data_IF_076610749204
#
_entry.id   IF_076610749204
#
_cell.length_a   1.000
_cell.length_b   1.000
_cell.length_c   1.000
_cell.angle_alpha   90.00
_cell.angle_beta   90.00
_cell.angle_gamma   90.00
#
_symmetry.space_group_name_H-M   'P 1'
#
loop_
_entity.id
_entity.type
_entity.pdbx_description
1 polymer ?
#
# COMPACT_ATOMS: atom_id res chain seq x y z
N UNK A 1 14.38 27.23 -4.40
CA UNK A 1 15.29 27.27 -3.02
C UNK A 1 14.72 28.44 -2.18
N UNK A 2 14.14 29.23 -2.74
CA UNK A 2 13.59 30.32 -1.63
C UNK A 2 12.08 29.77 -1.16
N UNK A 3 11.51 29.33 -2.12
CA UNK A 3 10.14 28.66 -1.58
C UNK A 3 10.23 27.29 -0.51
N UNK A 4 11.02 26.19 -0.89
CA UNK A 4 10.93 25.44 0.11
C UNK A 4 11.80 25.52 1.60
N UNK A 5 12.57 26.87 1.95
CA UNK A 5 13.00 27.72 2.91
C UNK A 5 11.88 27.92 3.81
N UNK A 6 11.11 28.75 2.98
CA UNK A 6 9.97 29.66 3.66
C UNK A 6 9.20 28.74 4.06
N UNK A 7 8.69 27.16 3.60
CA UNK A 7 8.35 26.43 3.96
C UNK A 7 8.16 25.47 5.19
N UNK A 8 10.22 25.26 5.60
CA UNK A 8 10.45 24.23 6.39
C UNK A 8 10.62 25.62 7.46
N UNK A 9 10.56 26.63 7.36
CA UNK A 9 10.53 27.45 8.52
C UNK A 9 9.40 27.83 9.21
N UNK A 10 8.07 26.88 8.90
CA UNK A 10 6.64 26.62 9.39
C UNK A 10 6.56 25.80 10.57
N UNK A 11 7.79 24.78 10.36
CA UNK A 11 7.87 23.50 11.05
C UNK A 11 8.75 23.86 12.25
N UNK A 12 8.41 23.23 13.47
CA UNK A 12 10.00 22.92 14.18
C UNK A 12 10.95 21.95 14.34
N UNK A 13 11.66 22.42 13.31
CA UNK A 13 12.71 21.79 13.10
C UNK A 13 13.78 22.22 14.05
N UNK A 14 14.39 21.03 14.26
CA UNK A 14 15.37 21.27 15.63
C UNK A 14 17.07 21.63 14.61
N UNK A 15 17.73 22.28 14.87
CA UNK A 15 18.71 22.86 14.31
C UNK A 15 18.74 23.25 13.09
N UNK A 16 19.67 24.02 12.29
CA UNK A 16 19.71 24.73 11.00
C UNK A 16 19.82 23.99 10.03
N UNK A 17 18.75 23.94 9.59
CA UNK A 17 18.83 23.58 7.92
C UNK A 17 19.74 24.19 7.13
N UNK A 18 20.62 23.32 6.20
CA UNK A 18 21.63 23.33 5.52
C UNK A 18 21.82 22.90 4.03
N UNK A 19 20.96 22.53 3.91
CA UNK A 19 20.18 21.84 2.40
C UNK A 19 18.82 21.07 1.99
N UNK A 20 18.21 21.20 1.14
CA UNK A 20 17.04 20.95 0.46
C UNK A 20 16.96 20.07 -0.38
N UNK A 21 17.32 19.14 -1.09
CA UNK A 21 17.36 17.88 -1.99
C UNK A 21 16.14 17.17 -2.22
N UNK A 22 15.62 16.70 -3.29
CA UNK A 22 15.04 15.58 -3.92
C UNK A 22 14.79 14.41 -3.52
N UNK A 23 14.04 13.37 -2.75
CA UNK A 23 14.56 12.18 -2.04
C UNK A 23 13.44 11.51 -3.00
N UNK A 24 13.81 10.37 -3.46
CA UNK A 24 12.91 8.70 -4.52
C UNK A 24 12.69 9.43 -5.31
N UNK A 25 11.63 8.58 -5.89
CA UNK A 25 11.04 8.67 -7.21
C UNK A 25 9.28 8.56 -6.89
N UNK A 26 9.08 9.43 -6.02
CA UNK A 26 7.49 9.46 -5.16
C UNK A 26 6.40 9.68 -6.44
N UNK A 27 5.51 8.49 -6.95
CA UNK A 27 4.87 8.91 -7.58
C UNK A 27 3.58 9.20 -7.26
N UNK A 28 3.13 9.62 -6.06
CA UNK A 28 1.92 10.55 -5.36
C UNK A 28 2.46 11.92 -4.76
N UNK A 29 3.31 11.59 -4.11
CA UNK A 29 3.80 12.78 -3.15
C UNK A 29 5.18 13.40 -4.14
N UNK A 30 5.55 15.07 -3.42
CA UNK A 30 6.98 15.23 -3.99
C UNK A 30 7.50 15.06 -2.67
N UNK A 31 8.89 14.52 -2.52
CA UNK A 31 9.89 13.99 -0.94
C UNK A 31 10.82 15.04 -1.22
N UNK A 32 11.47 15.73 -0.44
CA UNK A 32 12.65 15.71 0.05
C UNK A 32 12.95 15.73 1.48
N UNK A 33 14.82 15.55 1.37
CA UNK A 33 15.07 15.69 2.45
C UNK A 33 15.59 16.82 2.77
N UNK A 34 15.38 17.16 4.08
CA UNK A 34 15.76 18.36 4.97
C UNK A 34 17.63 18.14 5.07
N UNK A 35 18.55 18.23 5.24
CA UNK A 35 19.56 18.10 5.82
C UNK A 35 19.79 19.37 7.31
N UNK A 36 20.08 19.07 7.95
CA UNK A 36 20.90 19.72 9.47
C UNK A 36 22.09 19.82 9.40
N UNK A 37 22.35 21.14 9.83
CA UNK A 37 24.29 21.34 9.68
C UNK A 37 24.56 20.63 11.51
N UNK A 38 23.97 20.47 11.55
CA UNK A 38 24.59 19.70 13.37
C UNK A 38 24.02 18.57 13.03
N UNK A 39 25.30 17.98 13.07
CA UNK A 39 25.61 16.26 13.16
C UNK A 39 24.59 15.78 14.33
N UNK A 40 24.54 16.58 15.13
CA UNK A 40 23.48 15.39 17.04
C UNK A 40 22.25 16.33 16.57
N UNK A 41 21.76 16.80 15.23
CA UNK A 41 20.54 16.71 15.29
C UNK A 41 19.97 15.87 14.02
N UNK A 42 18.55 15.56 13.74
CA UNK A 42 17.87 14.87 12.80
C UNK A 42 17.97 15.30 11.36
N UNK A 43 18.03 14.75 10.12
CA UNK A 43 17.54 15.31 8.91
C UNK A 43 16.10 14.86 8.71
N UNK A 44 15.22 15.85 7.70
CA UNK A 44 13.74 15.77 8.27
C UNK A 44 13.63 14.94 6.84
N UNK A 45 12.11 14.73 6.61
CA UNK A 45 11.75 14.28 4.99
C UNK A 45 10.49 15.76 4.94
N UNK A 46 10.47 16.00 4.25
CA UNK A 46 9.82 17.49 3.90
C UNK A 46 9.06 16.61 2.60
N UNK A 47 7.45 16.62 2.84
CA UNK A 47 6.75 16.26 1.48
C UNK A 47 5.56 17.06 0.96
N UNK A 48 5.38 17.23 0.17
CA UNK A 48 4.23 17.80 -0.81
C UNK A 48 3.62 17.20 -0.99
N UNK A 49 1.42 16.88 -0.12
CA UNK A 49 0.64 16.32 -0.14
C UNK A 49 -0.06 16.69 -1.56
N UNK A 50 -0.31 15.58 -2.14
CA UNK A 50 -1.23 15.21 -3.21
C UNK A 50 -2.35 15.62 -3.48
N UNK A 51 -3.18 16.16 -2.77
CA UNK A 51 -4.52 16.71 -2.60
C UNK A 51 -5.53 16.46 -3.68
N UNK A 52 -4.42 16.54 -5.19
CA UNK A 52 -6.10 16.06 -6.18
C UNK A 52 -6.25 14.43 -5.78
N UNK A 53 -5.33 13.56 -5.06
CA UNK A 53 -5.86 12.02 -4.77
C UNK A 53 -6.24 12.43 -3.42
N UNK A 54 -6.05 12.78 -2.57
CA UNK A 54 -6.43 13.18 -0.89
C UNK A 54 -6.79 14.27 -1.09
N UNK A 55 -8.04 14.00 -1.21
CA UNK A 55 -8.80 15.68 -1.12
C UNK A 55 -9.49 15.85 -0.01
N UNK A 56 -9.67 15.06 1.25
CA UNK A 56 -9.41 15.64 2.14
C UNK A 56 -8.06 15.29 3.34
N UNK A 57 -7.27 16.44 3.12
CA UNK A 57 -5.76 16.70 3.74
C UNK A 57 -6.33 16.52 5.20
N UNK A 58 -7.59 17.03 5.57
CA UNK A 58 -7.89 16.81 7.43
C UNK A 58 -8.10 15.41 7.64
N UNK A 59 -8.68 14.69 6.87
CA UNK A 59 -9.07 13.51 7.39
C UNK A 59 -7.51 12.54 7.39
N UNK A 60 -7.13 12.94 5.93
CA UNK A 60 -5.65 12.13 5.77
C UNK A 60 -4.80 12.59 7.26
N UNK A 61 -4.26 13.44 7.59
CA UNK A 61 -3.53 13.88 8.32
C UNK A 61 -3.92 13.08 9.97
N UNK A 62 -5.64 13.14 10.18
CA UNK A 62 -5.65 12.55 11.23
C UNK A 62 -5.58 10.82 11.37
N UNK A 63 -6.22 10.65 10.28
CA UNK A 63 -5.58 9.26 10.35
C UNK A 63 -4.24 8.59 10.41
N UNK A 64 -2.73 9.43 10.22
CA UNK A 64 -1.79 9.31 10.18
C UNK A 64 -1.33 9.42 11.54
N UNK A 65 -1.81 10.36 12.50
CA UNK A 65 -1.70 10.67 13.43
C UNK A 65 -1.53 9.73 14.43
N UNK A 66 -3.14 9.47 13.98
CA UNK A 66 -3.55 8.29 15.48
C UNK A 66 -3.03 7.38 14.90
N UNK A 67 -2.52 6.74 13.76
CA UNK A 67 -1.83 5.59 14.05
C UNK A 67 -0.05 5.18 14.61
N UNK A 68 0.18 6.63 13.67
CA UNK A 68 1.51 6.52 14.24
C UNK A 68 1.91 6.55 15.82
N UNK A 69 0.94 7.39 16.76
CA UNK A 69 0.77 8.23 18.05
C UNK A 69 0.16 6.63 18.83
N UNK A 70 -0.61 5.82 18.23
CA UNK A 70 -1.02 5.06 18.98
C UNK A 70 0.48 4.02 19.05
N UNK A 71 0.89 3.27 17.52
CA UNK A 71 2.05 2.61 17.87
C UNK A 71 2.69 3.39 19.05
N UNK A 72 3.05 4.31 18.75
CA UNK A 72 4.46 5.14 20.06
C UNK A 72 4.15 4.63 21.60
N UNK A 73 2.74 5.01 21.47
CA UNK A 73 2.18 4.67 22.96
C UNK A 73 2.53 3.45 23.53
N UNK A 74 2.12 2.08 22.09
CA UNK A 74 2.49 0.46 22.49
C UNK A 74 3.75 0.40 22.72
N UNK A 75 4.58 1.18 21.65
CA UNK A 75 6.20 0.83 21.38
C UNK A 75 6.81 1.05 23.66
N UNK A 76 6.01 2.87 23.94
CA UNK A 76 6.66 3.13 24.90
C UNK A 76 6.32 2.26 26.01
N UNK A 77 5.52 1.66 25.78
CA UNK A 77 4.66 0.94 26.96
C UNK A 77 5.38 -0.94 26.80
N UNK A 78 6.01 -1.42 25.73
CA UNK A 78 6.98 -2.46 25.59
C UNK A 78 8.21 -2.32 26.22
N UNK A 79 8.77 -1.19 26.18
CA UNK A 79 10.02 -0.24 26.92
C UNK A 79 10.82 0.14 25.47
N UNK A 80 10.44 -0.31 24.04
CA UNK A 80 11.34 -0.07 22.95
C UNK A 80 12.39 1.57 23.33
N UNK A 81 13.34 0.86 23.11
CA UNK A 81 14.71 2.30 22.98
C UNK A 81 14.77 3.30 21.55
N UNK A 82 14.36 2.80 20.82
CA UNK A 82 14.45 3.04 18.96
C UNK A 82 13.32 3.49 18.71
N UNK A 83 12.23 4.18 19.42
CA UNK A 83 10.82 4.36 18.82
C UNK A 83 10.98 4.99 17.40
N UNK A 84 12.12 6.47 17.37
CA UNK A 84 12.16 6.94 16.33
C UNK A 84 12.58 6.23 14.97
N UNK A 85 12.96 5.04 14.81
CA UNK A 85 12.72 4.30 13.87
C UNK A 85 12.55 3.21 13.80
N UNK A 86 11.30 2.83 14.28
CA UNK A 86 10.38 1.72 14.19
C UNK A 86 8.92 2.55 14.96
N UNK A 87 8.77 3.77 14.02
CA UNK A 87 7.54 4.09 13.52
C UNK A 87 7.39 6.09 13.23
N UNK A 88 7.09 6.29 11.75
CA UNK A 88 7.08 8.02 11.50
C UNK A 88 7.13 8.58 13.01
N UNK A 89 7.79 9.77 12.58
CA UNK A 89 6.98 10.88 13.87
C UNK A 89 7.15 12.29 12.92
N UNK A 90 5.89 12.55 12.71
CA UNK A 90 5.42 14.10 12.45
C UNK A 90 6.06 15.57 13.12
N UNK A 91 6.48 16.23 12.42
CA UNK A 91 7.39 17.43 13.22
C UNK A 91 5.97 18.53 12.88
N UNK A 92 5.37 19.19 14.52
CA UNK A 92 4.28 19.87 14.45
C UNK A 92 4.83 21.41 13.57
N UNK A 93 3.89 21.87 13.13
CA UNK A 93 3.78 23.36 12.63
C UNK A 93 3.91 23.99 13.69
N UNK A 94 4.40 25.65 13.54
CA UNK A 94 4.57 26.14 14.46
C UNK A 94 3.36 27.12 15.12
N UNK A 95 2.11 26.57 14.29
CA UNK A 95 0.88 26.45 15.16
C UNK A 95 -0.14 25.38 15.83
N UNK A 96 0.90 24.49 15.65
CA UNK A 96 1.04 23.05 16.41
C UNK A 96 -0.76 22.24 15.32
N UNK A 97 -0.17 22.68 14.30
CA UNK A 97 -0.84 21.35 12.86
C UNK A 97 0.41 20.36 12.73
N UNK A 98 -0.29 19.45 12.18
CA UNK A 98 1.14 18.46 11.92
C UNK A 98 1.08 18.64 10.06
N UNK A 99 0.72 19.41 9.42
CA UNK A 99 0.78 19.70 8.07
C UNK A 99 0.29 21.26 7.93
N UNK A 100 1.44 22.28 6.72
CA UNK A 100 1.17 23.73 6.51
C UNK A 100 0.47 23.00 5.08
N UNK A 101 -0.57 24.77 4.96
CA UNK A 101 -0.73 25.11 3.76
C UNK A 101 -0.41 26.07 3.45
N UNK A 102 0.52 26.25 2.03
CA UNK A 102 1.04 27.68 1.26
C UNK A 102 -0.16 28.18 1.35
N UNK A 103 -1.30 28.00 0.39
CA UNK A 103 -2.18 28.92 -0.39
C UNK A 103 -2.35 28.40 -1.67
N UNK A 104 -1.48 27.41 -2.13
CA UNK A 104 -1.38 26.41 -3.16
C UNK A 104 -1.36 24.86 -2.81
N UNK A 105 -0.59 24.80 -1.89
CA UNK A 105 -0.47 22.85 -1.68
C UNK A 105 -0.11 22.55 -0.24
N UNK A 106 -0.08 21.59 0.19
CA UNK A 106 -0.07 21.41 1.69
C UNK A 106 1.32 20.56 1.75
N UNK A 107 2.17 20.68 2.74
CA UNK A 107 3.55 20.46 3.20
C UNK A 107 3.21 19.69 4.62
N UNK A 108 4.27 18.75 4.53
CA UNK A 108 4.04 17.64 6.01
C UNK A 108 5.41 17.75 6.67
N UNK A 109 5.94 17.54 7.55
CA UNK A 109 7.52 17.24 7.99
C UNK A 109 7.27 15.81 8.56
N UNK A 110 8.70 14.99 8.72
CA UNK A 110 8.48 13.98 9.19
C UNK A 110 10.34 14.10 9.51
N UNK A 111 10.52 12.93 10.99
CA UNK A 111 11.94 12.98 11.29
C UNK A 111 12.65 12.22 10.18
N UNK A 112 13.60 12.14 9.31
CA UNK A 112 14.34 11.27 8.31
C UNK A 112 15.09 9.79 9.05
N UNK A 113 14.70 8.78 9.08
CA UNK A 113 15.67 7.18 9.64
C UNK A 113 16.35 7.13 9.06
N UNK A 114 17.99 7.23 9.98
CA UNK A 114 18.58 7.49 9.07
C UNK A 114 19.52 5.94 9.44
N UNK A 115 20.57 5.29 8.52
CA UNK A 115 20.77 4.09 8.54
C UNK A 115 19.28 3.17 8.17
N UNK A 116 18.53 3.55 7.28
CA UNK A 116 17.84 2.13 6.88
C UNK A 116 17.57 2.73 5.41
N UNK A 117 17.84 1.29 4.50
CA UNK A 117 16.93 1.04 3.32
C UNK A 117 15.76 0.57 2.96
N UNK A 118 15.40 1.09 1.74
CA UNK A 118 14.12 0.21 1.01
C UNK A 118 14.99 -1.05 -0.02
N UNK A 119 13.78 -2.07 -0.25
CA UNK A 119 14.13 -2.92 -1.06
C UNK A 119 13.45 -2.41 -2.15
N UNK A 120 13.87 -3.29 -3.14
CA UNK A 120 13.21 -3.20 -4.48
C UNK A 120 12.50 -4.56 -5.00
N UNK A 121 13.07 -5.74 -4.36
CA UNK A 121 13.06 -7.04 -4.59
C UNK A 121 13.35 -7.78 -3.37
N UNK A 122 12.50 -9.08 -3.33
CA UNK A 122 12.36 -9.85 -2.24
C UNK A 122 12.98 -11.48 -2.31
N UNK A 123 13.71 -12.03 -0.80
CA UNK A 123 13.56 -13.19 -1.12
C UNK A 123 12.61 -13.59 -0.21
N UNK A 124 12.68 -15.24 -0.19
CA UNK A 124 11.70 -15.94 1.04
C UNK A 124 11.74 -15.49 2.61
N UNK A 125 13.30 -15.19 2.63
CA UNK A 125 13.45 -14.60 4.14
C UNK A 125 12.92 -13.69 4.41
N UNK A 126 12.91 -12.42 3.62
CA UNK A 126 12.61 -10.96 3.56
C UNK A 126 11.28 -11.25 3.90
N UNK A 127 10.57 -11.74 2.96
CA UNK A 127 9.25 -11.77 2.77
C UNK A 127 8.71 -12.28 3.95
N UNK A 128 9.13 -13.70 4.79
CA UNK A 128 8.87 -13.51 6.18
C UNK A 128 8.73 -12.74 7.14
N UNK A 129 9.81 -12.27 7.16
CA UNK A 129 10.48 -10.82 7.78
C UNK A 129 8.97 -9.76 7.44
N UNK A 130 8.65 -9.27 6.27
CA UNK A 130 7.43 -8.51 5.75
C UNK A 130 6.58 -8.94 6.56
N UNK A 131 6.19 -10.31 6.42
CA UNK A 131 4.69 -10.66 6.57
C UNK A 131 4.45 -10.67 8.10
N UNK A 132 5.75 -10.83 8.75
CA UNK A 132 5.59 -11.04 10.27
C UNK A 132 5.38 -9.22 10.51
N UNK A 133 6.02 -8.27 10.04
CA UNK A 133 6.02 -6.56 10.13
C UNK A 133 4.62 -5.89 10.19
N UNK A 134 3.83 -6.06 8.67
CA UNK A 134 2.47 -6.16 8.32
C UNK A 134 1.37 -6.47 9.13
N UNK A 135 1.89 -7.62 9.26
CA UNK A 135 1.07 -8.77 10.56
C UNK A 135 0.70 -7.90 11.57
N UNK A 136 1.82 -7.58 12.71
CA UNK A 136 2.06 -6.74 13.71
C UNK A 136 1.72 -5.63 13.82
N UNK A 137 1.55 -4.82 12.38
CA UNK A 137 1.47 -3.02 11.87
C UNK A 137 -0.62 -3.43 11.89
N UNK A 138 -0.74 -4.09 11.39
CA UNK A 138 -2.40 -4.20 11.65
C UNK A 138 -2.70 -4.91 13.09
N UNK A 139 -2.17 -5.76 13.71
CA UNK A 139 -2.64 -6.13 14.96
C UNK A 139 -2.20 -5.27 15.98
N UNK A 140 -1.60 -3.90 15.77
CA UNK A 140 -0.98 -3.22 16.96
C UNK A 140 -2.52 -2.18 16.28
N UNK A 141 -3.20 -1.88 15.41
CA UNK A 141 -4.36 -1.13 14.47
C UNK A 141 -5.38 -1.95 14.96
N UNK A 142 -5.38 -3.01 15.84
CA UNK A 142 -7.00 -3.76 15.34
C UNK A 142 -8.29 -3.15 16.10
N UNK A 143 -7.57 -2.41 17.65
CA UNK A 143 -9.08 -1.70 18.30
C UNK A 143 -9.09 -0.35 17.94
N UNK A 144 -8.43 0.20 16.74
CA UNK A 144 -8.54 2.19 16.33
C UNK A 144 -9.34 1.83 15.19
N UNK A 145 -9.99 0.56 14.26
CA UNK A 145 -10.55 1.28 13.28
C UNK A 145 -11.91 2.21 13.54
N UNK A 146 -12.43 2.59 14.03
CA UNK A 146 -13.73 3.07 14.38
C UNK A 146 -13.19 4.62 14.77
N UNK A 147 -12.16 5.00 14.73
CA UNK A 147 -11.78 6.28 14.99
C UNK A 147 -10.98 7.03 13.84
N UNK A 148 -10.78 5.73 12.40
CA UNK A 148 -10.17 6.35 11.47
C UNK A 148 -11.17 6.51 10.37
N UNK A 149 -11.15 7.54 9.11
CA UNK A 149 -11.77 7.28 8.09
C UNK A 149 -11.06 7.17 6.61
N UNK A 150 -12.04 6.78 5.65
CA UNK A 150 -11.51 5.85 4.24
C UNK A 150 -10.89 7.59 3.16
N UNK A 151 -9.30 7.96 3.85
CA UNK A 151 -8.91 8.52 2.61
C UNK A 151 -9.22 8.78 1.21
N UNK A 152 -9.29 7.61 0.71
CA UNK A 152 -9.81 7.25 -0.46
C UNK A 152 -11.35 6.62 -0.70
N UNK A 153 -12.45 6.89 -0.49
CA UNK A 153 -13.47 5.97 -0.40
C UNK A 153 -13.33 4.73 -1.57
N UNK A 154 -13.94 3.28 -0.83
CA UNK A 154 -14.07 2.67 -1.35
C UNK A 154 -12.86 2.07 -2.71
N UNK A 155 -11.70 2.38 -2.20
CA UNK A 155 -10.53 2.07 -2.66
C UNK A 155 -10.20 0.69 -2.92
N UNK A 156 -10.55 -0.56 -2.62
CA UNK A 156 -10.12 -1.83 -2.82
C UNK A 156 -11.73 -2.37 -2.37
N UNK A 157 -12.53 -1.72 -3.24
CA UNK A 157 -13.84 -2.48 -3.55
C UNK A 157 -13.85 -2.86 -4.50
N UNK A 158 -13.96 -4.32 -4.46
CA UNK A 158 -14.15 -5.27 -6.39
C UNK A 158 -15.15 -5.22 -6.43
N UNK A 159 -16.58 -4.35 -6.17
CA UNK A 159 -18.14 -4.56 -6.53
C UNK A 159 -17.47 -3.18 -7.54
N UNK A 160 -17.02 -2.22 -6.62
CA UNK A 160 -17.06 -0.62 -7.46
C UNK A 160 -16.48 -0.99 -8.56
N UNK A 161 -14.89 -1.20 -8.47
CA UNK A 161 -14.18 -1.57 -9.90
C UNK A 161 -14.59 -2.48 -10.77
N UNK A 162 -15.70 -3.48 -10.73
CA UNK A 162 -16.37 -4.11 -11.55
C UNK A 162 -17.34 -3.05 -12.26
N UNK A 163 -18.00 -2.55 -11.95
CA UNK A 163 -19.26 -1.69 -12.06
C UNK A 163 -18.60 -0.47 -12.86
N UNK A 164 -17.49 0.30 -12.47
CA UNK A 164 -16.88 1.18 -13.44
C UNK A 164 -15.87 0.54 -14.45
N UNK A 165 -15.57 -0.91 -14.65
CA UNK A 165 -15.12 -1.01 -15.55
C UNK A 165 -16.67 -1.82 -16.73
N UNK A 166 -17.37 -2.71 -16.40
CA UNK A 166 -18.81 -2.68 -17.17
C UNK A 166 -19.19 -1.05 -17.86
N UNK A 167 -19.28 -0.21 -17.24
CA UNK A 167 -19.92 1.22 -17.09
C UNK A 167 -19.12 1.85 -18.63
N UNK A 168 -17.86 1.90 -17.95
CA UNK A 168 -16.30 2.21 -19.33
C UNK A 168 -16.70 1.74 -20.53
N UNK A 169 -16.30 0.30 -20.34
CA UNK A 169 -16.99 -0.35 -21.15
C UNK A 169 -17.59 -0.62 -22.67
N UNK A 170 -19.05 -0.48 -21.49
CA UNK A 170 -20.51 -0.24 -22.64
C UNK A 170 -20.36 1.46 -22.99
N UNK A 171 -19.81 2.32 -22.51
CA UNK A 171 -19.85 4.08 -23.21
C UNK A 171 -18.79 4.09 -24.08
N UNK A 172 -17.36 2.71 -23.93
CA UNK A 172 -16.60 3.40 -24.92
C UNK A 172 -16.05 4.75 -25.12
N UNK A 173 -15.30 5.76 -24.34
CA UNK A 173 -15.38 7.24 -24.63
C UNK A 173 -14.32 7.48 -25.40
N UNK A 174 -12.98 6.19 -25.69
CA UNK A 174 -11.96 6.65 -27.06
C UNK A 174 -12.18 5.45 -27.71
N UNK A 175 -13.13 4.74 -27.99
CA UNK A 175 -13.07 3.67 -28.94
C UNK A 175 -12.32 2.37 -28.68
N UNK A 176 -11.83 2.04 -27.55
CA UNK A 176 -10.89 1.05 -27.61
C UNK A 176 -12.02 -0.32 -27.55
N UNK A 177 -13.06 -0.09 -26.64
CA UNK A 177 -13.68 -1.65 -26.33
C UNK A 177 -13.51 -2.78 -27.43
N UNK A 178 -13.58 -2.35 -28.57
CA UNK A 178 -13.99 -3.68 -29.62
C UNK A 178 -12.48 -4.61 -29.71
N UNK A 179 -11.46 -3.39 -29.19
CA UNK A 179 -10.07 -4.40 -29.54
C UNK A 179 -9.35 -5.15 -28.46
N UNK A 180 -10.15 -5.10 -27.18
CA UNK A 180 -10.49 -5.71 -25.82
C UNK A 180 -11.74 -6.55 -25.47
N UNK A 181 -12.29 -6.69 -26.55
CA UNK A 181 -13.28 -7.24 -25.86
C UNK A 181 -13.68 -8.92 -25.60
N UNK A 182 -12.55 -9.71 -26.24
CA UNK A 182 -12.25 -11.13 -25.70
C UNK A 182 -11.85 -10.74 -24.08
N UNK A 183 -10.80 -10.46 -23.75
CA UNK A 183 -10.15 -9.63 -23.08
C UNK A 183 -11.18 -9.43 -21.97
N UNK A 184 -12.70 -8.61 -21.68
CA UNK A 184 -13.39 -8.37 -21.07
C UNK A 184 -14.12 -9.53 -20.54
N UNK A 185 -14.61 -10.25 -21.42
CA UNK A 185 -15.45 -11.82 -21.55
C UNK A 185 -14.59 -12.70 -20.36
N UNK A 186 -12.91 -12.48 -20.76
CA UNK A 186 -12.21 -13.81 -20.10
C UNK A 186 -12.47 -12.97 -18.02
N UNK A 187 -12.38 -11.85 -18.53
CA UNK A 187 -12.42 -11.29 -16.81
C UNK A 187 -13.85 -11.28 -16.25
N UNK A 188 -14.54 -11.16 -17.16
CA UNK A 188 -16.14 -11.66 -16.65
C UNK A 188 -16.45 -12.49 -16.48
N UNK A 189 -16.11 -13.82 -16.56
CA UNK A 189 -15.98 -15.28 -15.71
C UNK A 189 -15.48 -15.50 -14.86
N UNK A 190 -14.84 -14.56 -14.14
CA UNK A 190 -14.56 -14.54 -12.41
C UNK A 190 -14.89 -13.10 -11.30
N UNK A 191 -15.95 -12.71 -11.74
CA UNK A 191 -16.12 -11.64 -11.74
C UNK A 191 -17.06 -11.17 -10.33
N UNK A 192 -18.02 -12.65 -10.46
CA UNK A 192 -18.98 -12.87 -9.07
C UNK A 192 -17.87 -13.59 -7.97
N UNK A 193 -16.63 -14.26 -8.38
CA UNK A 193 -15.78 -15.00 -7.36
C UNK A 193 -15.10 -13.80 -6.89
N UNK A 194 -14.73 -12.80 -7.82
CA UNK A 194 -13.73 -11.81 -7.02
C UNK A 194 -14.62 -10.63 -6.03
N UNK A 195 -15.80 -10.65 -6.29
CA UNK A 195 -16.75 -9.89 -5.29
C UNK A 195 -16.62 -10.19 -3.84
N UNK A 196 -16.21 -11.46 -3.60
CA UNK A 196 -16.57 -12.02 -2.26
C UNK A 196 -16.62 -11.47 -1.28
N UNK A 197 -15.20 -10.99 -1.15
CA UNK A 197 -15.32 -10.08 0.10
C UNK A 197 -15.99 -9.27 0.38
N UNK A 198 -16.74 -8.06 0.02
CA UNK A 198 -17.51 -7.31 0.05
C UNK A 198 -19.13 -7.92 0.08
N UNK A 199 -19.64 -9.03 -0.61
CA UNK A 199 -20.51 -9.82 -0.45
C UNK A 199 -20.37 -10.31 1.06
N UNK A 200 -19.35 -10.72 1.74
CA UNK A 200 -19.06 -11.47 3.09
C UNK A 200 -19.17 -10.11 4.15
N UNK A 201 -18.74 -9.16 3.85
CA UNK A 201 -18.92 -7.65 4.79
C UNK A 201 -20.30 -7.66 4.70
N UNK A 202 -20.96 -7.26 3.20
CA UNK A 202 -22.44 -6.89 3.52
C UNK A 202 -23.54 -7.88 4.34
N UNK A 203 -22.97 -9.02 4.47
CA UNK A 203 -23.32 -9.94 5.34
C UNK A 203 -23.24 -10.48 6.67
N UNK A 204 -22.63 -9.16 7.07
CA UNK A 204 -21.45 -9.12 8.88
C UNK A 204 -20.63 -10.39 8.81
N UNK A 205 -20.38 -11.15 8.05
CA UNK A 205 -19.45 -12.26 8.03
C UNK A 205 -17.88 -11.60 8.15
N UNK A 206 -17.59 -10.53 7.64
CA UNK A 206 -16.42 -9.92 7.37
C UNK A 206 -16.66 -8.52 8.15
N UNK A 207 -15.32 -7.89 8.43
CA UNK A 207 -15.56 -6.42 9.27
C UNK A 207 -14.44 -5.82 8.53
N UNK A 208 -14.32 -4.05 8.67
CA UNK A 208 -13.05 -3.32 7.84
C UNK A 208 -12.27 -3.38 9.23
N UNK A 209 -11.12 -3.73 8.72
CA UNK A 209 -9.92 -3.54 9.81
C UNK A 209 -9.09 -2.31 9.51
N UNK A 210 -8.14 -2.00 10.12
CA UNK A 210 -6.68 -0.86 10.05
C UNK A 210 -6.00 -1.49 9.03
N UNK A 211 -5.82 -1.14 7.68
CA UNK A 211 -5.40 -2.10 6.52
C UNK A 211 -4.17 -0.53 6.11
N UNK A 212 -2.79 -0.55 5.61
CA UNK A 212 -2.10 0.04 4.95
C UNK A 212 -2.73 0.65 3.55
N UNK A 213 -3.18 -0.61 2.80
CA UNK A 213 -4.02 -0.26 1.42
C UNK A 213 -2.57 0.24 0.60
N UNK A 214 -1.26 -0.09 0.71
CA UNK A 214 -0.10 -0.02 -0.22
C UNK A 214 0.55 -0.71 -0.05
N UNK A 215 0.99 -1.78 0.29
CA UNK A 215 1.94 -2.84 1.62
C UNK A 215 3.59 -3.33 0.40
N UNK A 216 3.43 -2.19 -0.63
CA UNK A 216 5.00 -2.46 -1.53
C UNK A 216 5.77 -2.76 -0.50
N UNK A 217 6.81 -3.78 -1.04
CA UNK A 217 8.07 -4.24 -0.65
C UNK A 217 9.13 -2.91 0.01
N UNK A 218 8.83 -1.80 -0.74
CA UNK A 218 9.18 -0.65 -1.06
C UNK A 218 8.73 0.51 0.18
N UNK A 219 7.50 -0.19 0.74
CA UNK A 219 7.08 0.88 1.36
C UNK A 219 6.94 0.01 3.56
N UNK A 220 8.37 -0.37 3.03
CA UNK A 220 9.42 -0.93 4.69
C UNK A 220 10.67 -0.22 4.29
N UNK A 221 10.99 0.19 5.87
CA UNK A 221 12.70 0.24 5.91
C UNK A 221 13.01 -1.03 6.58
N UNK A 222 14.00 -1.17 6.09
CA UNK A 222 15.20 -2.41 6.37
C UNK A 222 16.52 -1.61 7.38
N UNK A 223 16.92 -2.12 8.19
CA UNK A 223 18.54 -1.89 8.57
C UNK A 223 19.40 -2.92 7.51
N UNK A 224 20.37 -1.89 7.87
CA UNK A 224 21.89 -2.72 7.38
C UNK A 224 22.22 -4.23 7.21
N UNK A 225 21.41 -4.66 7.83
CA UNK A 225 21.09 -6.27 8.41
C UNK A 225 20.21 -7.13 7.46
N UNK A 226 19.12 -6.33 7.22
CA UNK A 226 17.91 -6.40 6.49
C UNK A 226 16.71 -6.59 7.25
N UNK A 227 16.98 -6.55 8.51
CA UNK A 227 15.56 -6.25 9.60
C UNK A 227 14.85 -5.18 9.23
N UNK A 228 13.59 -5.63 9.16
CA UNK A 228 12.45 -4.49 8.86
C UNK A 228 12.87 -3.10 10.62
N UNK A 229 12.63 -2.19 10.34
CA UNK A 229 13.10 -0.95 11.35
C UNK A 229 11.08 -0.50 11.00
N UNK A 230 10.50 -0.20 10.01
CA UNK A 230 9.63 0.96 10.04
C UNK A 230 8.55 0.65 8.95
N UNK A 231 7.52 0.41 9.03
CA UNK A 231 6.51 0.65 7.96
C UNK A 231 6.09 1.90 7.61
N UNK A 232 6.63 2.82 6.45
CA UNK A 232 6.32 4.22 5.73
C UNK A 232 4.96 4.13 4.86
N UNK A 233 4.92 5.39 4.18
CA UNK A 233 4.21 5.96 3.44
C UNK A 233 2.86 5.76 4.12
N UNK A 234 2.25 5.80 4.85
CA UNK A 234 0.98 5.69 5.53
C UNK A 234 -0.22 6.74 5.23
N UNK A 235 0.08 7.22 3.77
CA UNK A 235 -1.29 8.44 3.07
C UNK A 235 -2.62 7.38 2.60
N UNK A 236 -2.32 5.62 2.77
CA UNK A 236 -3.60 5.57 2.27
C UNK A 236 -3.99 4.24 3.58
N UNK A 237 -3.51 4.51 4.51
CA UNK A 237 -3.42 3.72 5.92
C UNK A 237 -5.52 4.37 5.97
N UNK A 238 -6.31 2.83 6.19
CA UNK A 238 -7.45 3.65 6.39
C UNK A 238 -8.40 2.20 6.48
N UNK A 239 -9.47 2.34 7.31
CA UNK A 239 -10.42 1.12 7.22
C UNK A 239 -10.86 0.42 5.91
N UNK A 240 -10.30 -1.01 6.02
CA UNK A 240 -10.72 -1.73 4.69
C UNK A 240 -10.95 -3.20 4.93
N UNK A 241 -10.86 -4.26 4.07
CA UNK A 241 -10.73 -5.18 4.08
C UNK A 241 -9.64 -5.84 4.68
N UNK A 242 -9.25 -6.91 5.06
CA UNK A 242 -7.54 -7.50 5.82
C UNK A 242 -7.17 -7.94 4.44
N UNK A 243 -7.99 -8.25 3.33
CA UNK A 243 -7.76 -8.79 2.03
C UNK A 243 -6.44 -7.49 1.02
N UNK A 244 -6.54 -6.48 1.79
CA UNK A 244 -5.83 -5.11 0.72
C UNK A 244 -4.42 -5.58 0.67
N UNK A 245 -4.13 -5.47 2.38
CA UNK A 245 -2.61 -5.57 2.67
C UNK A 245 -2.17 -6.74 2.60
N UNK A 246 -2.59 -7.97 2.76
CA UNK A 246 -2.06 -9.48 2.31
C UNK A 246 -2.04 -9.65 1.13
N UNK A 247 -2.64 -9.62 0.08
CA UNK A 247 -2.95 -9.44 -1.49
C UNK A 247 -2.52 -8.38 -2.00
N UNK A 248 -1.94 -7.16 -1.55
CA UNK A 248 -1.03 -6.04 -2.78
C UNK A 248 0.11 -6.63 -2.58
N UNK A 249 0.74 -7.13 -1.29
CA UNK A 249 2.27 -7.47 -0.87
C UNK A 249 2.38 -8.52 -1.91
N UNK A 250 1.57 -9.31 -1.97
CA UNK A 250 1.97 -10.49 -2.62
C UNK A 250 1.98 -10.31 -4.46
N UNK A 251 0.74 -9.57 -4.58
CA UNK A 251 0.72 -9.11 -6.19
C UNK A 251 2.27 -8.80 -6.63
N UNK A 252 2.83 -7.67 -6.04
CA UNK A 252 3.88 -7.42 -6.06
C UNK A 252 5.32 -7.97 -5.90
N UNK A 253 5.06 -8.52 -4.72
CA UNK A 253 6.34 -9.60 -4.29
C UNK A 253 6.70 -11.14 -5.40
N UNK A 254 5.35 -11.17 -5.15
CA UNK A 254 5.50 -12.65 -5.78
C UNK A 254 5.48 -12.91 -7.38
N UNK A 255 5.10 -11.78 -8.57
CA UNK A 255 5.57 -11.81 -9.10
C UNK A 255 6.94 -11.92 -9.75
N UNK A 256 7.43 -12.64 -11.05
CA UNK A 256 8.53 -12.98 -11.45
C UNK A 256 9.16 -11.85 -12.21
N UNK A 257 8.26 -11.17 -12.85
CA UNK A 257 8.94 -9.52 -13.54
C UNK A 257 8.37 -8.32 -13.50
N UNK A 258 8.33 -7.27 -13.50
CA UNK A 258 8.12 -6.04 -13.49
C UNK A 258 6.85 -5.90 -13.88
N UNK A 259 5.47 -4.97 -13.28
CA UNK A 259 3.84 -5.17 -13.41
C UNK A 259 3.79 -4.46 -15.19
N UNK A 260 4.85 -3.82 -15.24
CA UNK A 260 4.70 -3.10 -16.98
C UNK A 260 5.65 -3.99 -17.91
N UNK A 261 5.66 -5.14 -17.86
CA UNK A 261 6.50 -5.85 -18.85
C UNK A 261 5.72 -6.69 -19.60
N UNK A 262 5.92 -6.75 -20.77
CA UNK A 262 5.28 -6.88 -21.61
C UNK A 262 5.09 -8.75 -22.01
N UNK A 263 6.34 -9.29 -20.98
CA UNK A 263 7.24 -10.70 -21.61
C UNK A 263 6.07 -11.70 -20.49
N UNK A 264 4.55 -12.10 -20.66
CA UNK A 264 3.96 -12.55 -20.54
C UNK A 264 3.77 -14.05 -20.05
N UNK A 265 4.74 -14.21 -20.99
CA UNK A 265 5.39 -16.01 -20.72
C UNK A 265 6.18 -16.27 -19.88
N UNK A 266 6.90 -15.50 -19.15
CA UNK A 266 7.36 -15.25 -17.86
C UNK A 266 6.56 -14.64 -16.82
N UNK A 267 5.80 -14.85 -16.53
CA UNK A 267 4.77 -14.48 -15.60
C UNK A 267 4.85 -15.65 -14.61
N UNK A 268 5.34 -15.42 -13.37
CA UNK A 268 4.83 -16.78 -12.93
C UNK A 268 4.47 -15.99 -11.34
N UNK A 269 3.74 -17.37 -10.61
CA UNK A 269 3.85 -16.79 -9.15
C UNK A 269 4.19 -17.22 -8.41
N UNK A 270 5.68 -16.83 -7.70
CA UNK A 270 5.86 -17.22 -6.34
C UNK A 270 5.65 -18.03 -5.75
N UNK A 271 5.20 -19.44 -5.21
CA UNK A 271 4.78 -20.17 -4.03
C UNK A 271 5.79 -19.98 -2.83
N UNK A 272 7.51 -19.85 -3.71
CA UNK A 272 8.27 -19.59 -2.05
C UNK A 272 7.66 -18.48 -1.38
N UNK A 273 7.64 -17.22 -2.34
CA UNK A 273 7.35 -16.24 -1.29
C UNK A 273 5.77 -16.11 -0.59
N UNK A 274 4.68 -16.46 -1.06
CA UNK A 274 3.86 -16.85 -0.66
C UNK A 274 3.96 -17.82 0.48
N UNK A 275 4.23 -18.96 0.69
CA UNK A 275 4.78 -19.50 1.65
C UNK A 275 5.66 -18.67 2.55
N UNK A 276 6.74 -17.64 2.50
CA UNK A 276 7.41 -17.13 3.26
C UNK A 276 6.60 -16.16 3.90
N UNK A 277 5.91 -15.46 3.56
CA UNK A 277 5.63 -14.18 3.66
C UNK A 277 3.82 -14.56 4.44
N UNK A 278 3.50 -15.52 4.02
CA UNK A 278 1.66 -16.50 5.37
C UNK A 278 2.42 -17.06 6.55
N UNK A 279 3.40 -17.41 5.96
CA UNK A 279 4.50 -17.67 7.62
C UNK A 279 4.60 -16.81 8.73
N UNK A 280 4.88 -15.59 8.04
CA UNK A 280 5.14 -14.35 9.08
C UNK A 280 4.03 -13.43 8.85
N UNK A 281 2.74 -13.22 8.23
CA UNK A 281 2.10 -12.66 8.44
C UNK A 281 1.24 -13.32 9.21
N UNK A 282 0.88 -14.65 9.41
CA UNK A 282 0.30 -15.30 10.40
C UNK A 282 1.06 -15.74 11.87
N UNK A 283 2.02 -15.64 11.84
CA UNK A 283 2.48 -15.33 13.44
C UNK A 283 2.53 -14.12 14.02
N UNK A 284 1.88 -13.10 13.68
CA UNK A 284 1.46 -11.98 14.07
C UNK A 284 0.20 -11.52 13.65
N UNK A 285 -0.59 -11.86 13.01
CA UNK A 285 -1.84 -11.54 12.71
C UNK A 285 -2.99 -12.78 12.93
N UNK A 286 -2.40 -13.77 13.64
CA UNK A 286 -3.20 -14.86 14.06
C UNK A 286 -4.01 -14.35 15.21
N UNK A 287 -3.65 -12.67 16.08
CA UNK A 287 -3.93 -12.76 17.31
C UNK A 287 -5.44 -11.48 16.71
N UNK A 288 -5.78 -11.14 15.92
CA UNK A 288 -6.69 -10.49 15.39
C UNK A 288 -7.73 -11.22 13.83
N UNK A 289 -7.15 -12.16 13.85
CA UNK A 289 -7.21 -12.78 12.41
C UNK A 289 -8.61 -13.75 12.81
N UNK A 290 -10.28 -13.48 12.44
CA UNK A 290 -10.83 -14.68 12.51
C UNK A 290 -10.56 -16.01 11.41
N UNK A 291 -11.00 -17.49 12.00
CA UNK A 291 -10.77 -18.49 11.20
C UNK A 291 -11.06 -18.32 10.08
N UNK A 292 -12.59 -17.36 9.71
CA UNK A 292 -12.97 -16.99 7.90
C UNK A 292 -11.72 -16.44 7.59
N UNK A 293 -11.52 -15.40 8.14
CA UNK A 293 -10.39 -14.64 7.51
C UNK A 293 -8.99 -14.82 7.33
N UNK A 294 -8.59 -16.17 8.18
CA UNK A 294 -7.43 -16.79 7.78
C UNK A 294 -8.09 -17.58 6.38
N UNK A 295 -8.97 -18.67 6.35
CA UNK A 295 -9.46 -19.35 5.57
C UNK A 295 -9.18 -18.58 4.09
N UNK A 296 -9.40 -17.25 3.67
CA UNK A 296 -9.42 -16.46 2.32
C UNK A 296 -8.30 -15.79 2.18
N UNK A 297 -7.30 -15.99 3.01
CA UNK A 297 -5.64 -15.66 2.41
C UNK A 297 -5.37 -16.39 1.04
N UNK A 298 -6.11 -17.45 0.68
CA UNK A 298 -5.53 -17.83 -0.71
C UNK A 298 -6.43 -16.80 -1.91
N UNK A 299 -7.53 -16.80 -1.42
CA UNK A 299 -8.95 -15.72 -2.40
C UNK A 299 -7.99 -14.04 -2.04
N UNK A 300 -7.37 -13.66 -1.18
CA UNK A 300 -6.87 -13.01 -1.26
C UNK A 300 -5.26 -12.42 -2.57
N UNK A 301 -4.63 -13.52 -2.14
CA UNK A 301 -3.80 -13.35 -2.89
C UNK A 301 -3.98 -13.43 -4.62
N UNK A 302 -4.97 -14.15 -5.17
CA UNK A 302 -5.90 -14.14 -6.31
C UNK A 302 -6.60 -12.65 -6.46
N UNK A 303 -7.17 -12.36 -5.57
CA UNK A 303 -8.06 -10.84 -5.63
C UNK A 303 -7.21 -9.92 -5.90
N UNK A 304 -6.23 -9.63 -5.45
CA UNK A 304 -5.45 -8.23 -5.81
C UNK A 304 -4.36 -8.01 -7.12
N UNK A 305 -4.13 -9.11 -7.88
CA UNK A 305 -3.86 -8.73 -9.41
C UNK A 305 -5.16 -8.98 -10.49
N UNK A 306 -6.20 -9.65 -9.71
CA UNK A 306 -7.22 -9.49 -10.55
C UNK A 306 -7.90 -8.09 -10.68
N UNK A 307 -8.32 -7.58 -9.41
CA UNK A 307 -8.74 -5.99 -8.78
C UNK A 307 -7.64 -5.02 -9.95
N UNK A 308 -5.95 -5.57 -9.98
CA UNK A 308 -5.33 -4.51 -10.59
C UNK A 308 -5.65 -4.58 -12.10
N UNK A 309 -5.81 -5.25 -12.45
CA UNK A 309 -6.29 -5.79 -14.14
C UNK A 309 -7.07 -5.19 -14.30
N UNK A 310 -8.12 -5.06 -13.68
CA UNK A 310 -9.78 -5.19 -13.92
C UNK A 310 -8.96 -2.57 -13.82
N UNK A 311 -8.47 -2.14 -12.97
CA UNK A 311 -8.52 -0.99 -12.46
C UNK A 311 -7.78 -0.54 -13.60
N UNK A 312 -6.71 -1.29 -14.85
CA UNK A 312 -5.84 -0.78 -15.52
C UNK A 312 -6.50 -0.89 -16.55
N UNK A 313 -7.30 -1.66 -16.85
CA UNK A 313 -8.13 -1.78 -18.36
C UNK A 313 -9.29 -0.78 -18.16
N UNK A 314 -9.71 -0.68 -17.02
CA UNK A 314 -10.45 -0.11 -16.76
C UNK A 314 -9.96 1.76 -17.05
N UNK A 315 -8.98 2.25 -16.77
CA UNK A 315 -8.14 3.08 -17.14
C UNK A 315 -7.60 3.92 -18.46
N UNK A 316 -7.36 2.43 -19.44
CA UNK A 316 -7.09 2.06 -20.62
C UNK A 316 -8.26 2.38 -21.63
N UNK A 317 -9.41 2.04 -21.26
CA UNK A 317 -10.87 2.56 -21.36
C UNK A 317 -11.50 3.80 -21.42
N UNK A 318 -10.75 4.34 -20.28
CA UNK A 318 -11.19 5.56 -19.80
C UNK A 318 -10.37 6.58 -20.45
N UNK A 319 -9.24 6.50 -21.57
CA UNK A 319 -8.16 7.31 -21.74
C UNK A 319 -6.85 7.56 -21.06
N UNK A 320 -6.48 6.63 -20.17
CA UNK A 320 -5.36 6.66 -19.40
C UNK A 320 -5.35 7.96 -18.75
N UNK A 321 -5.98 8.15 -17.91
CA UNK A 321 -5.61 9.37 -17.35
C UNK A 321 -5.92 9.57 -15.69
N UNK A 322 -5.37 8.18 -14.97
CA UNK A 322 -5.51 7.84 -13.92
C UNK A 322 -3.76 7.35 -13.43
N UNK A 323 -3.13 6.44 -14.17
CA UNK A 323 -1.76 6.11 -14.31
C UNK A 323 -0.80 6.86 -15.64
N UNK A 324 0.03 7.53 -15.09
CA UNK A 324 1.33 7.79 -15.69
C UNK A 324 1.75 7.14 -17.15
N UNK A 325 1.57 7.15 -18.30
CA UNK A 325 1.69 6.19 -19.51
C UNK A 325 2.84 6.33 -20.10
N UNK A 326 3.25 6.04 -20.64
CA UNK A 326 5.04 6.02 -21.44
C UNK A 326 4.53 5.74 -22.89
N UNK A 327 3.84 5.33 -22.77
CA UNK A 327 3.09 4.92 -24.56
C UNK A 327 1.42 4.97 -24.13
N UNK A 328 0.83 4.29 -25.89
CA UNK A 328 -0.60 4.40 -25.75
C UNK A 328 -0.93 2.87 -25.10
N UNK A 329 -0.62 2.25 -25.08
CA UNK A 329 -1.13 0.73 -24.62
C UNK A 329 -0.27 0.72 -23.29
N UNK A 330 -0.07 1.65 -22.43
CA UNK A 330 1.31 0.88 -21.04
C UNK A 330 -0.25 0.93 -20.63
N UNK A 331 -1.53 0.82 -19.93
CA UNK A 331 -2.26 0.40 -18.95
C UNK A 331 -2.98 -1.17 -19.86
N UNK A 332 -2.70 -1.32 -20.71
CA UNK A 332 -3.44 -2.75 -21.39
C UNK A 332 -2.08 -3.91 -20.63
N UNK A 333 -0.89 -3.09 -21.46
CA UNK A 333 0.28 -4.15 -21.01
C UNK A 333 0.03 -4.50 -19.39
N UNK A 334 -0.03 -3.66 -18.55
CA UNK A 334 0.11 -3.41 -17.49
C UNK A 334 -1.40 -4.43 -17.04
N UNK A 335 -2.48 -4.06 -17.58
CA UNK A 335 -3.55 -4.95 -17.25
C UNK A 335 -3.33 -6.50 -17.93
N UNK A 336 -2.99 -6.83 -18.72
CA UNK A 336 -2.67 -7.90 -19.18
C UNK A 336 -1.43 -9.07 -18.74
N UNK A 337 -0.82 -7.97 -17.73
CA UNK A 337 0.65 -8.53 -17.04
C UNK A 337 -0.23 -9.25 -15.89
N UNK A 338 -0.86 -8.55 -15.10
CA UNK A 338 -1.37 -8.84 -13.65
C UNK A 338 -2.59 -9.87 -14.25
N UNK A 339 -3.36 -9.72 -15.33
CA UNK A 339 -4.15 -11.29 -15.11
C UNK A 339 -3.36 -12.37 -15.75
N UNK A 340 -2.61 -12.00 -16.04
CA UNK A 340 -1.33 -13.32 -16.21
C UNK A 340 -1.19 -13.77 -14.73
N UNK A 341 -0.90 -12.62 -14.19
CA UNK A 341 -0.14 -13.17 -12.79
C UNK A 341 -1.24 -13.61 -12.08
N UNK A 342 -3.06 -13.15 -11.72
CA UNK A 342 -3.66 -13.50 -11.12
C UNK A 342 -4.17 -15.32 -11.97
N UNK A 343 -4.01 -15.81 -13.44
CA UNK A 343 -3.94 -16.71 -13.42
C UNK A 343 -3.20 -18.04 -13.14
N UNK A 344 -2.00 -17.16 -12.76
CA UNK A 344 -0.70 -18.37 -12.03
C UNK A 344 -0.96 -18.32 -10.68
N UNK A 345 -1.41 -17.54 -9.64
CA UNK A 345 -2.08 -17.53 -8.76
C UNK A 345 -3.15 -18.61 -8.43
N UNK A 346 -4.08 -17.94 -9.56
CA UNK A 346 -5.47 -19.32 -9.14
C UNK A 346 -4.89 -20.65 -9.77
N UNK A 347 -4.08 -20.84 -10.78
CA UNK A 347 -3.79 -22.24 -10.52
C UNK A 347 -2.85 -22.87 -9.22
N UNK A 348 -2.46 -22.48 -8.50
CA UNK A 348 -1.83 -22.60 -7.10
C UNK A 348 -3.18 -22.51 -5.65
N UNK A 349 -4.15 -22.26 -6.30
CA UNK A 349 -5.30 -22.30 -5.29
C UNK A 349 -5.65 -23.57 -4.56
N UNK A 350 -5.22 -24.77 -5.03
CA UNK A 350 -5.10 -25.95 -4.19
C UNK A 350 -4.54 -25.83 -3.29
N UNK A 351 -3.11 -25.68 -3.76
CA UNK A 351 -1.79 -25.70 -2.68
C UNK A 351 -1.97 -24.65 -1.75
N UNK A 352 -2.40 -23.50 -2.11
CA UNK A 352 -2.36 -22.63 -1.25
C UNK A 352 -3.50 -22.77 0.24
N UNK A 353 -4.77 -23.23 -0.15
CA UNK A 353 -5.35 -23.99 0.66
C UNK A 353 -4.71 -24.91 1.38
N UNK A 354 -4.03 -26.06 1.05
CA UNK A 354 -3.76 -26.83 1.61
C UNK A 354 -2.43 -26.64 2.83
N UNK A 355 -1.46 -25.59 2.22
CA UNK A 355 -0.46 -24.96 3.21
C UNK A 355 -1.38 -24.13 4.04
N UNK A 356 -2.21 -23.62 4.05
CA UNK A 356 -2.87 -22.73 5.18
C UNK A 356 -3.75 -24.04 6.07
N UNK A 357 -4.34 -24.89 5.42
CA UNK A 357 -4.53 -25.66 7.00
C UNK A 357 -3.34 -27.09 7.48
N UNK A 358 -2.31 -26.32 6.38
CA UNK A 358 -0.72 -27.24 7.37
C UNK A 358 -0.78 -26.17 8.84
N UNK A 359 -0.83 -24.94 8.51
CA UNK A 359 -0.16 -24.06 9.48
C UNK A 359 -1.61 -24.17 10.59
N UNK A 360 -2.34 -24.08 10.58
CA UNK A 360 -3.31 -24.56 11.93
C UNK A 360 -3.22 -25.24 12.87
N UNK A 361 -2.51 -26.29 12.29
CA UNK A 361 -1.97 -27.46 13.05
C UNK A 361 -1.30 -27.45 13.91
#
# INVERSE_FOLDING_TARGET
MNNLNNITSKFLIEGTVSDIKPLGNGLINDTYRIQTAETEQPDYVLQRINHHIFTDVDLLQHNVETVTNHIREQLKAEGADDIDRRVLRFVPTTDGKTYHFDGESYWRVSIFISDAVTMDAVTPESSYDAGKAFGDFEARLADIADQLGETIPDFHNMCLRRDQLRKVYAEDPVGRAESVKQFVEEIEAYMDEMCLGERLLAEGKLQKRVCHCDTKVNNMMFDKQGKVLCVIDLDTVMPSLFVSDYGDFLRTAANTIAEDSPEYDKIDFRMDIFKAFTRGYLESAQRFLTPLEVSLLPYAAELFPYMQCVRFLWDYLSGDHYWKCQYADHNLTRARNQWHLFLKAKAHEAEMKQFIEELKK
#
